data_IF_735476373179
#
_entry.id   IF_735476373179
#
_cell.length_a   1.000
_cell.length_b   1.000
_cell.length_c   1.000
_cell.angle_alpha   90.00
_cell.angle_beta   90.00
_cell.angle_gamma   90.00
#
_symmetry.space_group_name_H-M   'P 1'
#
loop_
_entity.id
_entity.type
_entity.pdbx_description
1 polymer ?
#
# COMPACT_ATOMS: atom_id res chain seq x y z
N UNK A 1 -4.13 29.82 -0.60
CA UNK A 1 -4.69 28.36 0.20
C UNK A 1 -3.36 27.74 -0.65
N UNK A 2 -2.49 27.00 0.46
CA UNK A 2 -1.62 26.81 0.12
C UNK A 2 -1.27 24.96 -0.56
N UNK A 3 -1.08 25.19 -1.87
CA UNK A 3 -1.08 23.76 -2.94
C UNK A 3 -0.34 22.48 -2.16
N UNK A 4 -0.97 21.57 -1.25
CA UNK A 4 -0.45 20.40 -1.17
C UNK A 4 -0.38 19.48 -2.44
N UNK A 5 0.67 20.48 -3.22
CA UNK A 5 1.17 19.01 -4.36
C UNK A 5 1.68 17.49 -3.48
N UNK A 6 0.72 16.46 -3.89
CA UNK A 6 0.86 15.65 -3.26
C UNK A 6 1.66 14.81 -3.60
N UNK A 7 3.09 14.27 -3.69
CA UNK A 7 4.40 13.74 -3.74
C UNK A 7 3.80 12.35 -4.61
N UNK A 8 3.76 12.22 -6.25
CA UNK A 8 3.89 11.33 -6.80
C UNK A 8 3.71 9.68 -5.78
N UNK A 9 2.24 9.24 -6.16
CA UNK A 9 1.64 8.26 -5.71
C UNK A 9 2.24 7.03 -5.93
N UNK A 10 4.04 6.62 -6.31
CA UNK A 10 4.25 5.62 -6.91
C UNK A 10 4.80 4.53 -5.87
N UNK A 11 4.94 5.05 -4.54
CA UNK A 11 4.88 3.53 -3.31
C UNK A 11 4.61 3.88 -2.25
N UNK A 12 4.43 2.87 -1.94
CA UNK A 12 3.52 2.78 -0.09
C UNK A 12 5.09 2.88 1.13
N UNK A 13 4.40 3.43 2.13
CA UNK A 13 5.72 3.16 3.12
C UNK A 13 5.08 2.35 3.61
N UNK A 14 5.78 1.82 4.51
CA UNK A 14 5.74 0.76 5.66
C UNK A 14 4.44 0.92 6.59
N UNK A 15 4.28 1.90 7.11
CA UNK A 15 2.85 2.47 7.44
C UNK A 15 1.31 2.55 7.22
N UNK A 16 1.88 2.97 6.02
CA UNK A 16 0.49 3.03 5.10
C UNK A 16 0.13 1.47 4.47
N UNK A 17 1.17 0.75 4.39
CA UNK A 17 0.56 -0.67 4.65
C UNK A 17 0.07 -1.70 5.58
N UNK A 18 0.84 -1.29 6.51
CA UNK A 18 0.18 -1.54 7.95
C UNK A 18 -1.14 -1.18 8.15
N UNK A 19 -1.54 0.16 7.99
CA UNK A 19 -2.92 0.61 8.10
C UNK A 19 -3.86 -0.02 6.69
N UNK A 20 -3.69 0.06 5.17
CA UNK A 20 -3.90 -0.79 4.70
C UNK A 20 -4.78 -2.16 4.76
N UNK A 21 -3.50 -3.13 5.51
CA UNK A 21 -3.90 -4.50 6.10
C UNK A 21 -4.60 -4.31 6.97
N UNK A 22 -5.04 -3.44 7.69
CA UNK A 22 -5.74 -3.24 9.16
C UNK A 22 -6.79 -4.58 9.40
N UNK A 23 -7.47 -4.68 8.36
CA UNK A 23 -8.71 -5.66 8.19
C UNK A 23 -8.37 -7.24 8.53
N UNK A 24 -6.72 -7.52 8.34
CA UNK A 24 -6.10 -8.96 8.14
C UNK A 24 -5.65 -8.68 9.84
N UNK A 25 -6.29 -7.99 11.01
CA UNK A 25 -4.84 -7.56 12.33
C UNK A 25 -6.02 -8.81 13.02
N UNK A 26 -5.15 -9.56 13.96
CA UNK A 26 -6.41 -10.39 14.76
C UNK A 26 -7.05 -9.18 16.01
N UNK A 27 -6.53 -8.61 15.68
CA UNK A 27 -6.94 -7.02 16.88
C UNK A 27 -7.85 -6.64 16.44
N UNK A 28 -9.09 -6.33 16.62
CA UNK A 28 -10.30 -5.24 15.74
C UNK A 28 -9.80 -3.89 16.64
N UNK A 29 -9.28 -2.88 15.20
CA UNK A 29 -8.65 -1.57 15.28
C UNK A 29 -7.40 -1.30 15.84
N UNK A 30 -6.32 -2.34 15.79
CA UNK A 30 -4.80 -1.95 15.48
C UNK A 30 -4.47 -2.50 14.15
N UNK A 31 -3.36 -1.37 14.11
CA UNK A 31 -2.58 -1.63 12.37
C UNK A 31 -1.66 -2.77 12.89
N UNK A 32 -2.07 -3.39 12.34
CA UNK A 32 -0.88 -4.56 12.01
C UNK A 32 0.80 -4.51 11.85
N UNK A 33 1.50 -5.08 12.76
CA UNK A 33 3.29 -5.00 12.87
C UNK A 33 3.86 -5.45 11.71
N UNK A 34 4.82 -4.80 11.96
CA UNK A 34 6.26 -5.24 10.67
C UNK A 34 6.38 -6.98 10.52
N UNK A 35 6.09 -7.66 11.92
CA UNK A 35 6.60 -8.67 11.83
C UNK A 35 5.31 -9.83 10.32
N UNK A 36 4.24 -9.21 10.25
CA UNK A 36 3.22 -9.41 9.25
C UNK A 36 3.74 -9.47 7.94
N UNK A 37 4.41 -8.68 7.55
CA UNK A 37 4.63 -8.35 6.03
C UNK A 37 6.07 -8.86 6.07
N UNK A 38 7.38 -9.42 7.14
CA UNK A 38 8.32 -9.89 6.95
C UNK A 38 7.54 -11.58 6.65
N UNK A 39 6.76 -12.03 7.36
CA UNK A 39 5.91 -13.16 7.32
C UNK A 39 5.56 -13.45 6.08
N UNK A 40 4.84 -12.57 5.17
CA UNK A 40 4.18 -12.17 3.69
C UNK A 40 5.45 -12.43 3.24
N UNK A 41 6.81 -11.86 3.16
CA UNK A 41 7.87 -11.28 1.97
C UNK A 41 8.32 -13.18 2.81
N UNK A 42 8.32 -13.40 3.28
CA UNK A 42 9.41 -14.69 3.78
C UNK A 42 8.08 -16.68 3.04
N UNK A 43 7.02 -16.38 3.34
CA UNK A 43 6.09 -17.41 2.91
C UNK A 43 5.14 -17.08 1.71
N UNK A 44 4.91 -15.72 1.21
CA UNK A 44 3.77 -15.16 0.42
C UNK A 44 4.65 -14.71 -0.65
N UNK A 45 5.76 -14.31 -0.84
CA UNK A 45 6.73 -13.59 -2.25
C UNK A 45 6.04 -12.41 -1.81
N UNK A 46 6.10 -11.48 -0.95
CA UNK A 46 5.42 -9.94 -0.47
C UNK A 46 6.44 -9.57 -1.14
N UNK A 47 6.55 -8.10 -2.32
CA UNK A 47 7.38 -7.56 -3.07
C UNK A 47 8.71 -6.89 -1.95
N UNK A 48 9.60 -6.50 -2.24
CA UNK A 48 10.81 -6.34 -1.84
C UNK A 48 10.99 -4.85 -1.43
N UNK A 49 11.17 -4.41 -0.20
CA UNK A 49 10.94 -3.00 -0.04
C UNK A 49 12.47 -1.92 -0.71
N UNK A 50 11.92 -0.96 -1.62
CA UNK A 50 13.12 -0.44 -2.18
C UNK A 50 13.66 0.71 -0.85
N UNK A 51 15.02 -0.03 -0.33
CA UNK A 51 15.59 0.72 0.76
C UNK A 51 16.10 1.63 -0.01
N UNK A 52 15.13 3.30 0.04
CA UNK A 52 15.95 4.53 -0.10
C UNK A 52 16.32 5.12 1.33
N UNK A 53 17.76 4.77 2.05
CA UNK A 53 17.55 5.32 3.17
C UNK A 53 17.04 6.84 2.99
N UNK A 54 16.31 7.34 4.45
CA UNK A 54 16.19 7.16 5.51
C UNK A 54 15.10 5.91 5.77
N UNK A 55 14.15 5.61 4.71
CA UNK A 55 12.94 5.19 4.31
C UNK A 55 12.64 4.18 3.60
N UNK A 56 12.30 3.06 4.17
CA UNK A 56 12.20 1.78 3.48
C UNK A 56 10.09 1.93 3.22
N UNK A 57 10.43 1.61 1.81
CA UNK A 57 9.22 1.95 0.85
C UNK A 57 9.07 1.18 -0.07
N UNK A 58 7.59 0.75 -0.43
CA UNK A 58 7.78 -0.27 -1.80
C UNK A 58 6.74 -0.07 -2.66
N UNK A 59 7.24 -0.34 -4.03
CA UNK A 59 6.45 0.41 -5.02
C UNK A 59 5.12 -0.47 -5.21
N UNK A 60 4.10 1.05 -5.23
CA UNK A 60 2.33 0.62 -5.17
C UNK A 60 2.38 -0.34 -6.20
N UNK A 61 3.27 -0.40 -7.53
CA UNK A 61 2.60 -1.57 -8.70
C UNK A 61 2.62 -2.64 -8.25
N UNK A 62 4.19 -3.45 -7.12
CA UNK A 62 4.55 -4.32 -6.86
C UNK A 62 3.90 -5.02 -5.83
N UNK A 63 3.23 -4.31 -5.13
CA UNK A 63 2.30 -4.42 -4.00
C UNK A 63 1.09 -4.66 -4.53
N UNK A 64 0.18 -3.83 -5.44
CA UNK A 64 -1.16 -4.30 -5.96
C UNK A 64 -1.40 -5.15 -6.71
N UNK A 65 -0.03 -5.62 -7.62
CA UNK A 65 0.27 -6.62 -8.41
C UNK A 65 0.08 -7.62 -7.74
N UNK A 66 0.41 -7.91 -6.41
CA UNK A 66 0.99 -8.85 -5.24
C UNK A 66 -0.45 -9.13 -4.49
N UNK A 67 -1.32 -7.85 -3.91
CA UNK A 67 -2.59 -8.04 -3.73
C UNK A 67 -3.27 -8.59 -4.49
N UNK A 68 -3.46 -8.47 -6.19
CA UNK A 68 -4.48 -9.25 -7.20
C UNK A 68 -4.06 -11.15 -7.25
N UNK A 69 -2.49 -10.95 -7.27
CA UNK A 69 -2.47 -12.24 -6.75
C UNK A 69 -3.09 -13.19 -5.60
N UNK A 70 -3.22 -12.39 -4.42
CA UNK A 70 -3.16 -13.59 -3.49
C UNK A 70 -5.29 -13.38 -3.78
N UNK A 71 -5.39 -12.41 -4.70
CA UNK A 71 -7.27 -12.60 -5.07
C UNK A 71 -7.97 -11.36 -3.75
N UNK A 72 -7.20 -10.31 -3.43
CA UNK A 72 -7.72 -9.42 -2.51
C UNK A 72 -8.07 -8.10 -3.07
N UNK A 73 -9.17 -7.83 -3.09
CA UNK A 73 -9.78 -6.53 -3.52
C UNK A 73 -9.56 -5.22 -2.48
N UNK A 74 -8.74 -4.73 -2.38
CA UNK A 74 -8.88 -3.90 -1.80
C UNK A 74 -9.73 -2.86 -2.31
N UNK A 75 -10.94 -2.16 -2.85
CA UNK A 75 -11.47 -1.80 -3.17
C UNK A 75 -10.77 -0.04 -3.23
N UNK A 76 -10.09 0.02 -4.73
CA UNK A 76 -9.39 1.35 -4.89
C UNK A 76 -10.54 2.77 -4.87
N UNK A 77 -11.25 3.23 -3.74
CA UNK A 77 -12.01 4.28 -3.42
C UNK A 77 -11.33 5.24 -2.92
N UNK A 78 -10.90 5.79 -3.56
CA UNK A 78 -10.58 7.26 -3.31
C UNK A 78 -9.18 7.89 -4.71
N UNK A 79 -9.37 7.02 -5.63
CA UNK A 79 -9.04 8.33 -6.88
C UNK A 79 -10.35 8.63 -7.16
N UNK A 80 -10.75 10.70 -6.68
CA UNK A 80 -11.63 11.20 -7.09
C UNK A 80 -11.28 10.91 -8.91
N UNK A 81 -12.81 10.49 -9.34
CA UNK A 81 -13.55 10.84 -10.44
C UNK A 81 -12.83 12.20 -11.49
N UNK A 82 -11.35 12.21 -11.81
CA UNK A 82 -11.12 12.93 -13.01
C UNK A 82 -11.28 12.34 -13.98
N UNK A 83 -12.43 11.84 -14.74
CA UNK A 83 -12.53 11.29 -16.26
C UNK A 83 -12.49 12.51 -16.56
N UNK A 84 -11.06 12.69 -17.27
CA UNK A 84 -11.20 13.70 -18.56
C UNK A 84 -11.86 13.58 -19.49
N UNK A 85 -12.43 14.56 -20.14
CA UNK A 85 -13.35 14.46 -21.39
C UNK A 85 -14.51 14.26 -21.74
N UNK A 86 -15.83 14.99 -21.60
CA UNK A 86 -16.01 15.54 -23.10
C UNK A 86 -16.44 16.86 -23.28
N UNK A 87 -16.31 17.66 -23.99
CA UNK A 87 -16.48 18.82 -24.85
C UNK A 87 -17.11 19.86 -24.60
#
# INVERSE_FOLDING_TARGET
>A
MTVAVVPNNKVFRKDELLSRYYMFSAEANKPLTDRTIQKWRAEKGFPDPVCSRPRVVYLRKDVMDWEREQGWTFLEGHESEDTEARK
#
